data_IF_700898774680
#
_entry.id   IF_700898774680
#
_cell.length_a   1.000
_cell.length_b   1.000
_cell.length_c   1.000
_cell.angle_alpha   90.00
_cell.angle_beta   90.00
_cell.angle_gamma   90.00
#
_symmetry.space_group_name_H-M   'P 1'
#
loop_
_entity.id
_entity.type
_entity.pdbx_description
1 polymer ?
#
# COMPACT_ATOMS: atom_id res chain seq x y z
N UNK A 1 30.90 28.09 48.78
CA UNK A 1 30.05 27.10 48.35
C UNK A 1 28.80 28.01 47.76
N UNK A 2 29.72 27.63 46.16
CA UNK A 2 28.37 28.59 45.28
C UNK A 2 28.77 27.18 44.11
N UNK A 3 27.65 26.45 43.64
CA UNK A 3 27.46 25.68 42.76
C UNK A 3 26.46 26.57 41.69
N UNK A 4 27.15 26.33 40.34
CA UNK A 4 26.71 26.55 39.33
C UNK A 4 25.96 25.91 38.77
N UNK A 5 24.74 25.72 38.51
CA UNK A 5 23.95 24.54 37.94
C UNK A 5 23.78 25.10 36.58
N UNK A 6 25.08 23.94 35.73
CA UNK A 6 24.53 23.95 34.14
C UNK A 6 22.93 23.24 33.97
N UNK A 7 22.36 24.32 32.76
CA UNK A 7 20.99 23.76 32.54
C UNK A 7 20.99 22.47 31.66
N UNK A 8 19.98 22.01 32.00
CA UNK A 8 20.04 20.58 31.40
C UNK A 8 18.81 21.21 30.06
N UNK A 9 19.24 20.82 28.76
CA UNK A 9 18.33 21.31 27.36
C UNK A 9 17.93 19.84 27.20
N UNK A 10 16.68 19.65 27.99
CA UNK A 10 16.10 18.83 26.94
C UNK A 10 16.03 18.69 25.76
N UNK A 11 17.00 17.89 24.64
CA UNK A 11 16.49 17.85 23.32
C UNK A 11 15.23 16.58 23.39
N UNK A 12 13.87 17.37 23.59
CA UNK A 12 12.40 16.13 23.12
C UNK A 12 13.19 16.09 21.11
N UNK A 13 13.58 14.55 21.21
CA UNK A 13 13.55 13.74 20.27
C UNK A 13 12.27 13.64 19.90
N UNK A 14 11.21 14.54 18.97
CA UNK A 14 10.21 13.94 18.83
C UNK A 14 9.83 12.82 17.49
N UNK A 15 9.69 11.64 18.34
CA UNK A 15 9.86 10.04 17.45
C UNK A 15 8.35 10.32 16.45
N UNK A 16 8.57 10.99 15.05
CA UNK A 16 7.80 10.47 14.14
C UNK A 16 7.11 9.09 14.05
N UNK A 17 6.18 8.67 14.27
CA UNK A 17 5.58 7.43 14.40
C UNK A 17 6.00 6.82 13.05
N UNK A 18 6.37 6.01 12.77
CA UNK A 18 7.20 4.99 11.36
C UNK A 18 5.70 4.59 11.10
N UNK A 19 5.19 5.13 9.73
CA UNK A 19 3.92 4.51 9.55
C UNK A 19 3.31 2.93 9.35
N UNK A 20 4.78 2.32 9.26
CA UNK A 20 5.68 0.91 9.45
C UNK A 20 4.36 0.31 10.44
N UNK A 21 4.69 0.67 11.75
CA UNK A 21 4.33 -0.50 12.81
C UNK A 21 2.74 0.02 13.04
N UNK A 22 2.20 0.73 12.92
CA UNK A 22 0.54 1.28 12.94
C UNK A 22 -0.03 0.19 11.90
N UNK A 23 0.53 0.29 10.78
CA UNK A 23 0.16 -0.47 9.46
C UNK A 23 0.14 -2.07 9.56
N UNK A 24 1.17 -2.39 10.51
CA UNK A 24 1.64 -3.96 10.48
C UNK A 24 0.26 -4.02 11.81
N UNK A 25 0.22 -3.58 12.55
CA UNK A 25 -1.03 -3.76 13.59
C UNK A 25 -2.02 -4.13 13.27
N UNK A 26 -2.77 -3.49 12.29
CA UNK A 26 -3.89 -3.76 11.16
C UNK A 26 -4.59 -4.12 10.66
N UNK A 27 -4.02 -5.60 10.97
CA UNK A 27 -3.86 -6.94 9.52
C UNK A 27 -4.86 -7.78 10.52
N UNK A 28 -5.49 -7.80 11.89
CA UNK A 28 -5.91 -8.86 11.98
C UNK A 28 -7.58 -8.91 11.57
N UNK A 29 -7.84 -9.91 11.44
CA UNK A 29 -9.25 -11.12 11.75
C UNK A 29 -9.74 -11.48 10.78
N UNK A 30 -9.91 -11.36 9.27
CA UNK A 30 -10.39 -12.14 7.96
C UNK A 30 -9.05 -12.70 7.50
N UNK A 31 -10.04 -14.42 7.34
CA UNK A 31 -9.26 -15.05 5.89
C UNK A 31 -9.60 -14.70 4.86
N UNK A 32 -8.57 -14.34 3.73
CA UNK A 32 -9.17 -13.87 2.23
C UNK A 32 -8.35 -14.59 1.09
N UNK A 33 -9.40 -14.93 0.41
CA UNK A 33 -9.00 -15.91 -0.89
C UNK A 33 -7.74 -15.45 -1.41
N UNK A 34 -6.79 -15.65 -1.81
CA UNK A 34 -5.65 -15.40 -2.98
C UNK A 34 -5.78 -16.68 -3.98
N UNK A 35 -5.73 -15.83 -4.78
CA UNK A 35 -6.14 -16.85 -6.05
C UNK A 35 -4.92 -16.99 -6.81
N UNK A 36 -4.36 -18.33 -7.00
CA UNK A 36 -2.72 -18.46 -7.77
C UNK A 36 -3.31 -18.94 -9.14
N UNK A 37 -2.81 -18.03 -10.18
CA UNK A 37 -3.30 -18.10 -11.37
C UNK A 37 -1.74 -18.58 -12.29
N UNK A 38 -2.27 -19.32 -13.40
CA UNK A 38 -1.32 -20.11 -14.50
C UNK A 38 -0.96 -18.36 -15.31
N UNK A 39 0.45 -17.84 -15.24
CA UNK A 39 0.77 -17.13 -16.00
C UNK A 39 0.64 -17.84 -17.44
N UNK A 40 0.54 -18.53 -17.91
CA UNK A 40 0.93 -19.04 -19.09
C UNK A 40 -0.70 -19.10 -20.61
N UNK A 41 -1.38 -19.80 -19.34
CA UNK A 41 -2.80 -19.91 -19.88
C UNK A 41 -4.38 -19.21 -18.83
N UNK A 42 -4.10 -18.33 -17.81
CA UNK A 42 -4.53 -17.68 -16.93
C UNK A 42 -6.10 -18.88 -15.98
N UNK A 43 -5.85 -19.88 -16.06
CA UNK A 43 -6.07 -21.35 -15.44
C UNK A 43 -5.62 -20.86 -13.92
N UNK A 44 -6.90 -21.43 -12.69
CA UNK A 44 -6.42 -20.81 -11.82
C UNK A 44 -6.09 -22.44 -11.23
N UNK A 45 -4.93 -22.34 -10.50
CA UNK A 45 -3.76 -23.84 -10.19
C UNK A 45 -4.59 -23.88 -8.62
N UNK A 46 -4.98 -22.91 -8.19
CA UNK A 46 -5.04 -22.97 -6.53
C UNK A 46 -5.40 -21.82 -5.72
N UNK A 47 -6.35 -22.23 -4.79
CA UNK A 47 -7.05 -20.43 -3.73
C UNK A 47 -6.15 -20.93 -2.61
N UNK A 48 -5.30 -19.99 -2.32
CA UNK A 48 -4.62 -19.74 -0.82
C UNK A 48 -5.50 -18.59 0.31
N UNK A 49 -5.13 -19.43 1.01
CA UNK A 49 -5.82 -18.05 2.49
C UNK A 49 -4.44 -17.09 2.80
N UNK A 50 -4.63 -15.91 2.69
CA UNK A 50 -4.12 -14.82 3.25
C UNK A 50 -4.61 -14.08 4.14
N UNK A 51 -4.26 -13.50 5.49
CA UNK A 51 -5.11 -12.71 6.19
C UNK A 51 -5.33 -11.27 6.16
N UNK A 52 -4.18 -10.72 5.29
CA UNK A 52 -4.24 -9.76 4.81
C UNK A 52 -4.05 -9.03 3.39
N UNK A 53 -4.09 -9.94 2.52
CA UNK A 53 -4.09 -9.86 0.66
C UNK A 53 -5.12 -10.78 0.27
N UNK A 54 -5.83 -10.01 -0.90
CA UNK A 54 -6.78 -10.98 -1.24
C UNK A 54 -6.42 -10.11 -3.23
N UNK A 55 -6.45 -11.32 -3.50
CA UNK A 55 -6.36 -10.95 -5.21
C UNK A 55 -6.14 -12.59 -6.30
N UNK A 56 -5.49 -12.10 -7.43
CA UNK A 56 -4.87 -12.89 -8.06
C UNK A 56 -3.21 -12.40 -7.69
N UNK A 57 -2.57 -13.82 -7.76
CA UNK A 57 -1.00 -13.48 -8.00
C UNK A 57 -0.94 -15.20 -8.46
N UNK A 58 0.43 -14.31 -9.65
CA UNK A 58 0.73 -15.43 -10.71
C UNK A 58 2.28 -15.76 -10.03
N UNK A 59 2.76 -17.22 -10.51
CA UNK A 59 4.03 -17.21 -9.53
C UNK A 59 4.86 -17.93 -11.35
N UNK A 60 5.74 -17.15 -11.14
CA UNK A 60 6.83 -17.31 -12.40
C UNK A 60 8.41 -16.70 -12.19
N UNK A 61 9.04 -17.15 -12.69
CA UNK A 61 10.03 -16.31 -13.09
C UNK A 61 10.58 -15.52 -13.98
N UNK A 62 10.99 -14.01 -13.50
CA UNK A 62 11.54 -12.76 -14.67
C UNK A 62 10.34 -11.92 -15.49
N UNK A 63 9.47 -11.77 -13.91
CA UNK A 63 8.76 -10.93 -14.25
C UNK A 63 9.51 -9.39 -14.05
N UNK A 64 9.40 -8.75 -15.09
CA UNK A 64 9.98 -7.14 -15.39
C UNK A 64 8.79 -6.30 -15.32
N UNK A 65 7.81 -6.48 -15.53
CA UNK A 65 6.54 -5.15 -15.18
C UNK A 65 5.24 -6.41 -15.13
N UNK A 66 4.55 -4.82 -13.96
CA UNK A 66 3.13 -5.30 -13.58
C UNK A 66 2.36 -4.12 -13.46
N UNK A 67 0.78 -4.13 -14.54
CA UNK A 67 0.47 -3.08 -14.64
C UNK A 67 -0.92 -3.18 -14.65
N UNK A 68 -1.98 -2.52 -14.03
CA UNK A 68 -3.33 -3.04 -13.79
C UNK A 68 -3.94 -1.29 -13.78
N UNK A 69 -5.44 -1.65 -13.86
CA UNK A 69 -6.46 -0.20 -13.53
C UNK A 69 -7.37 -0.29 -12.91
N UNK A 70 -8.29 0.01 -11.85
CA UNK A 70 -9.25 -0.20 -11.48
C UNK A 70 -10.21 1.33 -10.91
N UNK A 71 -11.13 0.80 -11.23
CA UNK A 71 -12.26 2.54 -10.54
C UNK A 71 -11.77 2.79 -8.77
N UNK A 72 -11.81 3.94 -8.15
CA UNK A 72 -11.37 4.24 -6.46
C UNK A 72 -12.88 4.02 -6.14
N UNK A 73 -12.45 3.15 -5.12
CA UNK A 73 -13.39 2.86 -4.22
C UNK A 73 -14.28 4.05 -3.38
N UNK A 74 -15.39 4.31 -3.50
CA UNK A 74 -16.08 4.81 -1.88
C UNK A 74 -15.82 3.99 -1.11
N UNK A 75 -15.11 4.16 0.34
CA UNK A 75 -15.13 3.48 1.57
C UNK A 75 -16.18 3.75 2.92
N UNK A 76 -16.92 2.97 3.31
CA UNK A 76 -17.63 3.07 4.32
C UNK A 76 -16.96 3.16 5.37
N UNK A 77 -17.60 3.06 6.88
CA UNK A 77 -17.63 2.77 7.89
C UNK A 77 -18.29 1.64 8.04
N UNK A 78 -17.72 0.17 8.45
CA UNK A 78 -18.14 -1.21 8.93
C UNK A 78 -19.73 -0.71 9.59
N UNK A 79 -20.36 -1.47 9.37
CA UNK A 79 -21.77 -1.70 9.97
C UNK A 79 -22.31 -1.57 11.66
N UNK A 80 -20.96 -1.60 11.86
CA UNK A 80 -20.72 -2.39 13.53
C UNK A 80 -19.16 -1.53 13.96
N UNK A 81 -18.93 -0.43 13.16
CA UNK A 81 -17.87 0.26 13.01
C UNK A 81 -17.58 1.63 14.37
N UNK A 82 -16.76 1.79 14.59
CA UNK A 82 -16.61 3.10 15.59
C UNK A 82 -16.28 4.13 14.56
N UNK A 83 -17.36 5.11 14.31
CA UNK A 83 -16.85 6.33 13.39
C UNK A 83 -15.88 7.17 14.34
N UNK A 84 -15.57 7.08 15.04
CA UNK A 84 -14.08 7.51 15.86
C UNK A 84 -12.69 7.08 15.42
N UNK A 85 -12.55 5.10 14.77
CA UNK A 85 -11.93 4.62 14.69
C UNK A 85 -11.92 5.03 12.75
N UNK A 86 -10.79 5.24 12.39
CA UNK A 86 -10.27 5.24 11.34
C UNK A 86 -10.07 3.84 10.20
N UNK A 87 -10.69 3.38 9.59
CA UNK A 87 -10.69 2.64 8.09
C UNK A 87 -10.01 2.71 6.91
N UNK A 88 -9.16 1.72 6.59
CA UNK A 88 -8.30 1.82 5.64
C UNK A 88 -8.13 0.38 4.77
N UNK A 89 -8.21 0.74 3.40
CA UNK A 89 -7.76 -0.57 2.73
C UNK A 89 -7.38 0.22 1.54
N UNK A 90 -6.70 -0.68 0.86
CA UNK A 90 -5.44 -0.38 -0.58
C UNK A 90 -5.59 -1.51 -1.39
N UNK A 91 -5.44 -0.81 -3.03
CA UNK A 91 -5.43 -1.58 -3.86
C UNK A 91 -4.23 -1.06 -4.53
N UNK A 92 -3.46 -2.44 -4.77
CA UNK A 92 -1.98 -2.37 -5.41
C UNK A 92 -1.55 -2.96 -6.40
N UNK A 93 -0.72 -2.90 -7.39
CA UNK A 93 -0.10 -3.66 -8.15
C UNK A 93 1.36 -4.20 -7.59
N UNK A 94 2.08 -5.18 -7.64
CA UNK A 94 3.63 -5.17 -7.19
C UNK A 94 3.45 -6.64 -7.88
N UNK A 95 5.74 -6.82 -7.23
CA UNK A 95 6.17 -7.84 -7.76
C UNK A 95 6.64 -8.39 -6.61
N UNK A 96 7.06 -9.76 -6.29
CA UNK A 96 7.62 -10.29 -5.53
C UNK A 96 6.40 -10.15 -4.60
N UNK A 97 6.91 -10.07 -2.89
CA UNK A 97 6.15 -10.24 -1.50
C UNK A 97 5.34 -11.57 -1.35
N UNK A 98 5.40 -12.16 -2.08
CA UNK A 98 4.58 -13.52 -2.00
C UNK A 98 5.46 -14.72 -1.29
N UNK A 99 6.55 -15.21 -2.17
CA UNK A 99 7.10 -16.45 -2.07
C UNK A 99 8.56 -16.01 -1.71
N UNK A 100 8.63 -14.78 -2.62
CA UNK A 100 9.85 -13.74 -2.59
C UNK A 100 9.47 -12.96 -1.22
N UNK A 101 9.75 -13.30 -0.03
CA UNK A 101 9.79 -12.49 0.98
C UNK A 101 11.06 -11.30 1.41
N UNK A 102 12.33 -11.24 0.41
CA UNK A 102 12.95 -10.26 0.53
C UNK A 102 12.69 -9.10 -0.28
N UNK A 103 11.76 -8.74 -0.96
CA UNK A 103 11.85 -8.06 -1.63
C UNK A 103 10.19 -7.65 -1.96
N UNK A 104 9.62 -6.42 -2.27
CA UNK A 104 8.27 -6.35 -2.66
C UNK A 104 8.62 -4.82 -3.69
N UNK A 105 8.17 -5.21 -4.50
CA UNK A 105 8.24 -3.47 -5.50
C UNK A 105 6.70 -3.46 -5.97
N UNK A 106 6.01 -2.11 -5.33
CA UNK A 106 4.74 -2.03 -5.37
C UNK A 106 4.24 -0.64 -5.73
N UNK A 107 3.36 -0.55 -6.09
CA UNK A 107 2.45 0.64 -6.29
C UNK A 107 0.37 0.63 -6.01
N UNK A 108 0.22 1.61 -5.62
CA UNK A 108 -1.27 1.94 -5.23
C UNK A 108 -1.73 2.94 -4.44
N UNK A 109 -3.40 2.76 -4.29
CA UNK A 109 -3.83 3.84 -3.75
C UNK A 109 -4.37 3.05 -2.00
N UNK A 110 -4.06 4.39 -1.24
CA UNK A 110 -5.00 3.86 0.19
C UNK A 110 -6.14 4.35 0.05
N UNK A 111 -7.28 3.80 0.73
CA UNK A 111 -8.57 5.01 1.00
C UNK A 111 -8.97 4.59 2.24
N UNK A 112 -9.34 5.68 2.78
CA UNK A 112 -9.23 5.56 4.24
C UNK A 112 -10.93 6.75 4.61
N UNK A 113 -11.42 6.08 5.63
CA UNK A 113 -12.54 6.94 6.22
C UNK A 113 -12.55 6.99 7.43
N UNK A 114 -13.54 7.94 8.16
CA UNK A 114 -13.06 8.29 9.71
C UNK A 114 -13.78 9.57 9.95
N UNK A 115 -14.90 9.53 11.03
CA UNK A 115 -15.72 10.57 10.95
C UNK A 115 -17.10 10.91 10.10
N UNK A 116 -17.05 10.14 9.04
CA UNK A 116 -17.73 10.57 7.65
C UNK A 116 -16.76 11.07 6.39
N UNK A 117 -15.20 11.13 6.57
CA UNK A 117 -14.10 11.84 5.98
C UNK A 117 -13.40 10.91 5.56
N UNK A 118 -13.38 10.75 3.98
CA UNK A 118 -12.87 10.10 3.39
C UNK A 118 -11.52 10.52 2.77
N UNK A 119 -10.64 10.10 2.57
CA UNK A 119 -9.13 10.21 2.16
C UNK A 119 -8.42 9.43 1.68
N UNK A 120 -7.85 9.75 0.12
CA UNK A 120 -7.10 8.63 -0.44
C UNK A 120 -5.38 9.53 -0.62
N UNK A 121 -4.23 8.04 -0.93
CA UNK A 121 -3.37 8.70 -0.83
C UNK A 121 -2.65 7.62 -1.92
N UNK A 122 -1.72 8.23 -2.98
CA UNK A 122 -1.14 7.55 -3.91
C UNK A 122 -0.12 7.21 -3.43
N UNK A 123 0.62 6.20 -3.57
CA UNK A 123 2.24 5.60 -3.11
C UNK A 123 2.66 4.56 -3.87
N UNK A 124 3.72 4.63 -3.74
CA UNK A 124 5.19 3.75 -4.01
C UNK A 124 5.73 3.04 -3.13
N UNK A 125 6.33 1.39 -3.30
CA UNK A 125 7.17 1.34 -2.20
C UNK A 125 7.86 0.17 -2.69
N UNK A 126 9.21 -0.07 -2.20
CA UNK A 126 10.14 -0.84 -2.29
C UNK A 126 10.72 -1.61 -1.19
N UNK A 127 10.15 -2.76 -0.80
CA UNK A 127 11.04 -3.09 0.65
C UNK A 127 12.26 -3.25 0.50
N UNK A 128 12.88 -3.47 1.28
CA UNK A 128 12.81 -2.67 2.94
C UNK A 128 12.74 -1.22 3.08
N UNK A 129 12.48 -0.62 1.82
CA UNK A 129 12.49 0.82 1.81
C UNK A 129 11.05 1.07 2.93
N UNK A 130 10.77 2.15 3.15
CA UNK A 130 9.45 2.50 3.84
C UNK A 130 8.62 3.04 2.37
N UNK A 131 7.25 3.09 2.13
CA UNK A 131 6.64 3.32 1.42
C UNK A 131 6.02 4.89 1.62
N UNK A 132 6.57 5.97 0.22
CA UNK A 132 6.58 6.87 -0.12
C UNK A 132 5.16 7.32 -1.21
N UNK A 133 4.55 8.57 -0.33
CA UNK A 133 3.65 9.03 -1.40
C UNK A 133 3.75 10.05 -2.55
N UNK A 134 3.17 9.59 -3.23
CA UNK A 134 2.91 10.53 -4.65
C UNK A 134 2.49 11.74 -4.45
N UNK A 135 2.80 13.15 -5.05
CA UNK A 135 2.86 14.52 -4.75
C UNK A 135 2.27 14.80 -5.72
N UNK A 136 1.57 15.52 -6.35
CA UNK A 136 0.84 16.51 -7.33
C UNK A 136 -0.16 15.21 -7.98
N UNK A 137 -0.87 14.30 -7.74
CA UNK A 137 -1.85 13.87 -7.92
C UNK A 137 -2.95 13.73 -6.88
N UNK A 138 -4.11 13.95 -7.43
CA UNK A 138 -5.45 14.14 -6.92
C UNK A 138 -5.84 12.87 -7.11
N UNK A 139 -7.29 12.17 -5.71
CA UNK A 139 -7.69 10.82 -6.47
C UNK A 139 -8.68 10.90 -5.41
N UNK A 140 -9.81 10.86 -6.26
CA UNK A 140 -11.39 11.09 -5.41
C UNK A 140 -11.94 9.26 -6.15
N UNK A 141 -12.97 9.33 -5.32
CA UNK A 141 -13.92 8.35 -5.49
C UNK A 141 -14.69 7.92 -6.85
N UNK A 142 -14.76 7.35 -7.66
CA UNK A 142 -15.02 6.58 -8.87
C UNK A 142 -14.11 7.06 -10.05
N UNK A 143 -12.65 7.60 -9.83
CA UNK A 143 -11.66 8.12 -10.81
C UNK A 143 -11.26 6.74 -11.20
N UNK A 144 -10.77 6.86 -12.23
CA UNK A 144 -10.16 5.58 -12.98
C UNK A 144 -8.49 5.23 -12.65
N UNK A 145 -7.84 4.66 -12.11
CA UNK A 145 -6.53 4.75 -12.01
C UNK A 145 -5.64 3.26 -12.65
N UNK A 146 -4.99 4.08 -13.14
CA UNK A 146 -4.18 3.27 -14.06
C UNK A 146 -2.37 3.02 -13.40
N UNK A 147 -2.20 1.66 -12.96
CA UNK A 147 -0.98 1.83 -12.23
C UNK A 147 0.52 0.90 -12.85
N UNK A 148 1.17 0.66 -12.62
CA UNK A 148 2.50 0.43 -13.34
C UNK A 148 3.68 0.41 -12.26
N UNK A 149 4.38 -0.66 -12.23
CA UNK A 149 5.78 -0.90 -11.64
C UNK A 149 6.85 -1.95 -12.85
N UNK A 150 7.82 -0.93 -13.27
CA UNK A 150 8.70 -1.90 -13.87
C UNK A 150 9.89 -1.46 -13.57
N UNK A 151 10.74 -3.26 -13.18
CA UNK A 151 11.85 -3.15 -12.54
C UNK A 151 13.03 -3.36 -13.95
N UNK A 152 13.72 -3.03 -13.56
CA UNK A 152 15.09 -2.34 -14.80
C UNK A 152 16.13 -3.32 -14.35
N UNK A 153 15.96 -3.48 -12.65
CA UNK A 153 16.81 -4.57 -12.51
C UNK A 153 16.23 -5.24 -11.08
N UNK A 154 16.72 -5.83 -10.13
CA UNK A 154 16.33 -6.74 -9.17
C UNK A 154 16.59 -5.60 -8.14
N UNK A 155 17.52 -4.26 -8.50
CA UNK A 155 17.20 -2.96 -7.77
C UNK A 155 16.96 -2.01 -7.90
N UNK A 156 16.63 -1.83 -9.12
CA UNK A 156 16.03 -0.85 -9.85
C UNK A 156 14.82 -0.54 -10.55
N UNK A 157 14.27 0.19 -10.75
CA UNK A 157 12.77 0.42 -11.37
C UNK A 157 11.60 1.62 -11.27
N UNK A 158 11.05 1.64 -11.74
CA UNK A 158 9.92 2.87 -11.68
C UNK A 158 8.19 2.46 -11.58
N UNK A 159 7.85 2.86 -10.56
CA UNK A 159 6.26 3.02 -10.51
C UNK A 159 6.11 4.48 -10.80
N UNK A 160 4.72 4.31 -11.75
CA UNK A 160 3.57 5.14 -12.25
C UNK A 160 2.97 4.89 -12.12
N UNK A 161 2.36 6.09 -11.37
CA UNK A 161 0.51 6.04 -11.51
C UNK A 161 -0.14 7.17 -12.35
N UNK A 162 -1.63 6.64 -13.23
CA UNK A 162 -2.34 7.91 -13.98
C UNK A 162 -3.10 8.06 -13.42
N UNK A 163 -3.88 9.01 -12.92
CA UNK A 163 -5.39 9.45 -13.02
C UNK A 163 -5.84 9.67 -14.48
N UNK A 164 -6.73 8.77 -14.67
CA UNK A 164 -7.19 8.97 -16.42
C UNK A 164 -8.53 9.63 -16.14
N UNK A 165 -9.07 10.03 -15.07
CA UNK A 165 -10.12 10.74 -15.37
C UNK A 165 -9.85 12.31 -15.29
N UNK A 166 -8.31 12.50 -14.57
CA UNK A 166 -8.17 14.00 -14.59
C UNK A 166 -6.53 14.26 -15.65
N UNK A 167 -6.19 13.45 -15.77
CA UNK A 167 -4.75 13.50 -16.96
C UNK A 167 -3.48 13.32 -16.00
N UNK A 168 -3.78 13.11 -14.27
CA UNK A 168 -2.11 13.61 -13.93
C UNK A 168 -1.81 12.24 -13.31
N UNK A 169 -0.33 12.40 -13.44
CA UNK A 169 0.63 10.98 -13.52
C UNK A 169 1.90 11.30 -12.72
#
# INVERSE_FOLDING_TARGET
MKVNAAGLILLAASAVASPLAARVARRNGVSRPNIRVNPKDGHIDSTSVSYNWAGAVLESSDFTEVSGTFVVPTPRIPGNGDDSTQYCATAWIGIDGDKCQRSLFQTGVDFCIQGGTVSYDAWYEWIPAASIDFNGININAGDSISLSVVATSTTSGVATITNNSNGQR
#
